data_IF_711271249741
#
_entry.id   IF_711271249741
#
_cell.length_a   1.000
_cell.length_b   1.000
_cell.length_c   1.000
_cell.angle_alpha   90.00
_cell.angle_beta   90.00
_cell.angle_gamma   90.00
#
_symmetry.space_group_name_H-M   'P 1'
#
loop_
_entity.id
_entity.type
_entity.pdbx_description
1 polymer ?
#
# COMPACT_ATOMS: atom_id res chain seq x y z
N UNK A 1 6.28 -27.77 2.07
CA UNK A 1 7.88 -27.38 2.37
C UNK A 1 8.20 -26.05 2.11
N UNK A 2 8.96 -25.30 2.75
CA UNK A 2 9.25 -23.79 2.39
C UNK A 2 10.64 -24.50 1.87
N UNK A 3 11.25 -23.55 0.42
CA UNK A 3 12.53 -24.08 0.17
C UNK A 3 13.35 -22.99 0.65
N UNK A 4 14.79 -23.92 1.09
CA UNK A 4 15.27 -22.94 1.73
C UNK A 4 16.36 -21.79 0.52
N UNK A 5 16.08 -21.92 -0.56
CA UNK A 5 16.41 -21.37 -1.42
C UNK A 5 15.70 -21.62 -2.91
N UNK A 6 15.35 -20.11 -3.72
CA UNK A 6 14.27 -20.17 -4.61
C UNK A 6 15.13 -19.60 -5.73
N UNK A 7 14.96 -20.48 -6.73
CA UNK A 7 15.93 -20.52 -8.12
C UNK A 7 15.10 -19.47 -8.96
N UNK A 8 15.11 -18.70 -9.53
CA UNK A 8 13.76 -18.44 -10.69
C UNK A 8 14.96 -18.15 -12.22
N UNK A 9 14.16 -18.26 -12.86
CA UNK A 9 14.95 -18.21 -14.10
C UNK A 9 13.44 -17.05 -15.01
N UNK A 10 14.23 -15.91 -15.84
CA UNK A 10 13.43 -15.29 -16.94
C UNK A 10 14.27 -16.07 -18.54
N UNK A 11 12.64 -15.96 -18.96
CA UNK A 11 13.24 -16.19 -20.91
C UNK A 11 12.61 -15.08 -21.22
N UNK A 12 13.50 -14.89 -21.96
CA UNK A 12 12.86 -13.99 -23.41
C UNK A 12 12.91 -15.43 -24.53
N UNK A 13 12.56 -14.60 -25.95
CA UNK A 13 12.63 -15.13 -26.97
C UNK A 13 14.06 -15.86 -27.55
N UNK A 14 14.94 -15.48 -26.60
CA UNK A 14 16.86 -16.04 -27.19
C UNK A 14 17.45 -16.34 -25.79
N UNK A 15 17.03 -15.48 -24.74
CA UNK A 15 17.64 -15.92 -23.58
C UNK A 15 17.15 -16.21 -22.21
N UNK A 16 17.98 -16.84 -21.59
CA UNK A 16 17.43 -17.39 -19.86
C UNK A 16 18.69 -16.71 -19.18
N UNK A 17 17.43 -16.08 -18.32
CA UNK A 17 18.53 -15.36 -17.43
C UNK A 17 18.29 -15.89 -15.72
N UNK A 18 19.01 -16.66 -15.11
CA UNK A 18 18.86 -17.35 -13.79
C UNK A 18 19.17 -16.57 -13.10
N UNK A 19 18.36 -16.38 -11.82
CA UNK A 19 18.55 -15.54 -10.77
C UNK A 19 18.27 -16.62 -8.91
N UNK A 20 18.95 -16.32 -8.03
CA UNK A 20 19.01 -16.54 -6.75
C UNK A 20 18.54 -15.30 -5.79
N UNK A 21 17.32 -15.97 -5.11
CA UNK A 21 16.01 -15.30 -4.82
C UNK A 21 16.70 -14.88 -3.51
N UNK A 22 17.54 -13.78 -2.79
CA UNK A 22 18.16 -12.86 -1.66
C UNK A 22 17.03 -12.66 -0.74
N UNK A 23 15.69 -12.53 -1.27
CA UNK A 23 15.14 -11.82 -0.75
C UNK A 23 14.09 -12.53 0.71
N UNK A 24 13.76 -13.75 -0.26
CA UNK A 24 12.68 -15.22 0.18
C UNK A 24 10.96 -14.40 0.05
N UNK A 25 10.66 -14.29 1.04
CA UNK A 25 8.84 -13.73 0.71
C UNK A 25 8.94 -11.96 0.00
N UNK A 26 8.24 -11.81 -0.62
CA UNK A 26 8.66 -10.54 -1.62
C UNK A 26 8.40 -9.17 -0.47
N UNK A 27 9.32 -8.49 -0.86
CA UNK A 27 9.46 -7.48 -0.33
C UNK A 27 8.35 -6.15 0.07
N UNK A 28 7.48 -6.38 -0.20
CA UNK A 28 6.55 -5.50 0.67
C UNK A 28 5.69 -5.91 1.48
N UNK A 29 6.00 -7.53 1.87
CA UNK A 29 5.47 -8.25 3.28
C UNK A 29 6.66 -7.61 4.39
N UNK A 30 6.28 -6.44 4.71
CA UNK A 30 6.97 -6.23 6.00
C UNK A 30 6.93 -6.81 7.61
N UNK A 31 6.20 -7.51 7.19
CA UNK A 31 5.60 -7.66 8.87
C UNK A 31 4.77 -7.98 9.66
N UNK A 32 3.93 -6.53 9.46
CA UNK A 32 3.35 -5.59 9.91
C UNK A 32 2.02 -6.02 9.63
N UNK A 33 1.65 -6.30 8.36
CA UNK A 33 0.14 -6.06 8.17
C UNK A 33 -0.54 -7.60 8.22
N UNK A 34 -1.81 -7.34 8.78
CA UNK A 34 -2.83 -8.71 9.05
C UNK A 34 -3.47 -8.74 7.69
N UNK A 35 -3.61 -9.52 6.97
CA UNK A 35 -4.41 -10.12 5.70
C UNK A 35 -5.86 -10.57 6.15
N UNK A 36 -6.26 -9.42 6.15
CA UNK A 36 -7.55 -9.10 6.08
C UNK A 36 -8.18 -8.60 5.30
N UNK A 37 -9.25 -8.76 4.32
CA UNK A 37 -9.96 -7.77 3.56
C UNK A 37 -9.26 -7.41 2.13
N UNK A 38 -9.96 -7.00 1.14
CA UNK A 38 -10.02 -6.79 0.11
C UNK A 38 -8.84 -6.33 -0.90
N UNK A 39 -7.99 -6.87 -1.20
CA UNK A 39 -6.46 -5.97 -1.56
C UNK A 39 -6.09 -4.60 -1.27
N UNK A 40 -5.58 -4.89 -0.38
CA UNK A 40 -4.50 -3.40 0.31
C UNK A 40 -3.72 -2.99 -0.87
N UNK A 41 -3.41 -1.79 -0.98
CA UNK A 41 -2.40 -1.18 -1.39
C UNK A 41 -0.80 -1.86 -1.15
N UNK A 42 -0.18 -2.15 -1.64
CA UNK A 42 0.98 -2.62 -1.71
C UNK A 42 1.63 -1.67 -0.68
N UNK A 43 2.80 -2.00 0.03
CA UNK A 43 3.55 -1.22 0.86
C UNK A 43 4.59 -0.58 0.27
N UNK A 44 5.48 -1.36 -0.67
CA UNK A 44 6.15 -0.76 -1.72
C UNK A 44 5.96 0.54 -2.48
N UNK A 45 4.64 -0.03 -3.35
CA UNK A 45 3.36 1.17 -3.90
C UNK A 45 3.79 1.86 -3.20
N UNK A 46 3.42 2.13 -1.66
CA UNK A 46 2.70 3.42 -0.78
C UNK A 46 3.83 4.19 -0.44
N UNK A 47 5.16 3.55 -0.39
CA UNK A 47 6.28 4.11 -0.42
C UNK A 47 7.11 4.86 -1.32
N UNK A 48 6.49 3.98 -2.83
CA UNK A 48 7.18 5.17 -4.16
C UNK A 48 6.15 6.12 -3.88
N UNK A 49 5.01 6.29 -3.73
CA UNK A 49 4.07 7.40 -4.25
C UNK A 49 4.69 8.44 -2.66
N UNK A 50 4.54 8.15 -1.78
CA UNK A 50 5.01 9.50 -0.47
C UNK A 50 6.60 9.84 -1.14
N UNK A 51 7.15 9.41 -2.16
CA UNK A 51 8.60 9.81 -2.40
C UNK A 51 8.39 10.79 -3.87
N UNK A 52 6.80 10.34 -4.80
CA UNK A 52 6.49 11.04 -5.78
C UNK A 52 5.96 12.32 -4.98
N UNK A 53 5.42 12.56 -3.60
CA UNK A 53 4.75 13.32 -3.37
C UNK A 53 5.80 14.87 -3.58
N UNK A 54 6.74 14.59 -2.59
CA UNK A 54 7.91 15.20 -1.94
C UNK A 54 7.29 15.50 -0.39
N UNK A 55 6.48 14.85 -0.01
CA UNK A 55 6.68 14.99 1.62
C UNK A 55 7.59 15.14 2.02
N UNK A 56 8.05 15.27 3.36
CA UNK A 56 9.02 15.23 4.29
C UNK A 56 8.57 15.45 5.85
N UNK A 57 9.03 14.31 7.03
CA UNK A 57 8.90 13.98 8.00
C UNK A 57 8.11 15.10 8.95
N UNK A 58 8.42 16.88 8.24
CA UNK A 58 8.43 17.86 9.23
C UNK A 58 7.50 18.28 8.67
N UNK A 59 6.46 18.12 7.81
CA UNK A 59 5.17 18.23 6.91
C UNK A 59 4.18 17.41 7.36
N UNK A 60 3.05 18.25 7.81
CA UNK A 60 1.93 17.70 7.80
C UNK A 60 1.16 16.37 7.18
N UNK A 61 1.21 15.58 7.45
CA UNK A 61 0.26 14.21 6.17
C UNK A 61 -0.89 13.99 6.81
N UNK A 62 -1.39 14.05 6.22
CA UNK A 62 -2.81 13.40 6.23
C UNK A 62 -3.80 12.48 5.01
N UNK A 63 -4.67 11.53 5.74
CA UNK A 63 -5.28 10.77 4.83
C UNK A 63 -6.46 10.85 4.91
N UNK A 64 -7.59 11.27 5.04
CA UNK A 64 -9.15 11.09 5.11
C UNK A 64 -9.84 9.69 4.68
N UNK A 65 -9.16 9.22 4.13
CA UNK A 65 -9.81 7.52 3.60
C UNK A 65 -8.46 6.14 4.02
N UNK A 66 -8.01 6.59 5.07
CA UNK A 66 -6.62 5.88 5.11
C UNK A 66 -6.96 4.37 5.14
N UNK A 67 -8.43 4.11 5.29
CA UNK A 67 -8.63 2.56 5.52
C UNK A 67 -7.24 1.48 6.61
N UNK A 68 -6.86 0.72 6.31
CA UNK A 68 -5.72 -0.14 6.70
C UNK A 68 -4.39 0.81 7.33
N UNK A 69 -4.78 2.17 6.53
CA UNK A 69 -3.37 2.97 6.76
C UNK A 69 -1.75 2.76 6.46
N UNK A 70 -2.00 2.25 4.87
CA UNK A 70 -0.31 1.60 4.40
C UNK A 70 -0.17 2.86 4.00
N UNK A 71 -0.15 3.89 3.85
CA UNK A 71 0.42 5.39 3.54
C UNK A 71 0.92 5.90 4.80
N UNK A 72 0.04 5.90 5.81
CA UNK A 72 0.41 6.31 7.07
C UNK A 72 1.53 5.55 7.52
N UNK A 73 1.92 4.31 7.79
CA UNK A 73 2.90 3.59 8.26
C UNK A 73 4.04 3.65 7.67
N UNK A 74 4.02 3.97 6.29
CA UNK A 74 5.15 3.74 5.65
C UNK A 74 5.66 5.34 5.71
N UNK A 75 5.08 6.17 5.75
CA UNK A 75 5.53 7.38 6.15
C UNK A 75 5.83 7.50 7.49
N UNK A 76 5.33 6.71 8.36
CA UNK A 76 5.96 6.77 10.08
C UNK A 76 7.37 5.97 9.84
N UNK A 77 7.57 5.00 9.05
CA UNK A 77 8.74 4.39 8.86
C UNK A 77 9.88 4.79 8.30
N UNK A 78 9.30 5.68 7.28
CA UNK A 78 10.12 6.61 6.27
C UNK A 78 11.24 7.56 7.59
N UNK A 79 10.20 8.63 8.35
CA UNK A 79 10.21 9.20 9.10
C UNK A 79 11.15 8.74 10.40
N UNK A 80 11.27 7.89 10.43
CA UNK A 80 11.65 6.85 12.17
C UNK A 80 12.55 6.10 11.28
N UNK A 81 13.04 6.68 10.05
CA UNK A 81 14.21 5.86 9.27
C UNK A 81 14.30 3.93 9.50
N UNK A 82 12.90 3.30 10.29
CA UNK A 82 12.91 2.29 9.77
C UNK A 82 12.92 2.14 8.88
N UNK A 83 13.94 0.55 8.66
CA UNK A 83 14.12 -0.64 7.46
C UNK A 83 13.15 -1.24 7.40
N UNK A 84 12.22 -1.22 5.92
CA UNK A 84 11.64 -1.76 5.52
C UNK A 84 11.33 -3.03 5.54
N UNK A 85 12.79 -3.56 6.10
CA UNK A 85 12.95 -5.05 6.48
C UNK A 85 13.34 -5.44 8.19
N UNK A 86 13.44 -4.38 8.90
CA UNK A 86 13.67 -4.48 10.18
C UNK A 86 12.68 -5.43 10.89
N UNK A 87 11.33 -5.61 10.85
CA UNK A 87 10.80 -7.10 11.19
C UNK A 87 11.32 -8.52 10.76
N UNK A 88 11.38 -8.40 9.81
CA UNK A 88 12.02 -9.57 9.15
C UNK A 88 13.65 -9.69 9.19
N UNK A 89 14.22 -8.34 10.13
CA UNK A 89 15.45 -9.02 9.93
C UNK A 89 16.03 -9.32 11.75
N UNK A 90 14.88 -8.95 12.17
CA UNK A 90 14.59 -9.61 13.85
C UNK A 90 15.22 -8.37 14.73
N UNK A 91 15.20 -6.93 14.20
CA UNK A 91 15.49 -6.21 14.73
C UNK A 91 14.89 -5.69 16.09
N UNK A 92 13.57 -6.25 16.40
CA UNK A 92 12.99 -5.90 18.01
C UNK A 92 12.81 -6.80 18.41
N UNK A 93 14.13 -8.04 19.08
CA UNK A 93 14.10 -9.05 19.61
C UNK A 93 13.18 -10.10 19.46
N UNK A 94 13.08 -11.27 20.09
CA UNK A 94 11.67 -12.11 20.32
C UNK A 94 10.51 -11.69 20.78
N UNK A 95 10.53 -10.71 21.92
CA UNK A 95 10.05 -10.24 23.05
C UNK A 95 9.00 -9.48 22.20
N UNK A 96 8.66 -9.25 21.18
CA UNK A 96 7.66 -9.04 20.28
C UNK A 96 6.61 -10.34 20.45
N UNK A 97 5.68 -10.38 21.29
CA UNK A 97 4.46 -11.48 21.90
C UNK A 97 3.60 -11.11 20.93
N UNK A 98 3.97 -12.38 19.78
CA UNK A 98 2.90 -12.67 18.92
C UNK A 98 0.99 -12.20 19.22
N UNK A 99 0.61 -10.97 18.64
CA UNK A 99 -0.41 -10.81 19.48
C UNK A 99 -1.36 -12.26 19.20
N UNK A 100 -2.48 -12.11 20.05
CA UNK A 100 -2.93 -13.97 20.10
C UNK A 100 -4.34 -14.04 19.33
N UNK A 101 -3.99 -13.57 18.20
CA UNK A 101 -4.67 -13.56 16.99
C UNK A 101 -4.39 -13.95 16.04
N UNK A 102 -2.97 -14.36 15.70
CA UNK A 102 -2.06 -14.51 14.51
C UNK A 102 -2.70 -15.89 14.11
N UNK A 103 -3.54 -16.28 13.65
CA UNK A 103 -4.10 -17.97 12.78
C UNK A 103 -2.99 -17.86 11.58
N UNK A 104 -2.13 -17.01 11.06
CA UNK A 104 -1.42 -16.84 9.68
C UNK A 104 0.01 -16.47 10.25
N UNK A 105 1.21 -16.86 9.41
CA UNK A 105 2.39 -16.23 9.83
C UNK A 105 2.36 -15.01 9.14
N UNK A 106 2.88 -14.07 10.03
CA UNK A 106 3.67 -12.72 9.36
C UNK A 106 4.92 -13.13 9.25
N UNK A 107 5.25 -12.15 8.42
CA UNK A 107 7.02 -12.25 8.23
C UNK A 107 7.60 -11.95 9.18
N UNK A 108 8.19 -12.95 10.06
CA UNK A 108 8.70 -12.95 10.91
C UNK A 108 10.03 -12.87 11.02
N UNK A 109 11.05 -12.90 11.80
CA UNK A 109 12.86 -12.70 11.92
C UNK A 109 12.91 -14.68 11.86
N UNK A 110 12.01 -15.12 12.06
CA UNK A 110 11.81 -16.87 11.97
C UNK A 110 11.99 -17.12 10.14
N UNK A 111 11.34 -16.49 8.90
CA UNK A 111 11.69 -16.48 7.41
C UNK A 111 12.86 -15.89 7.57
N UNK A 112 12.97 -14.88 8.07
CA UNK A 112 14.32 -13.82 7.63
C UNK A 112 14.21 -13.58 6.55
N UNK A 113 15.53 -13.09 5.96
CA UNK A 113 16.14 -12.69 4.52
C UNK A 113 16.07 -14.73 3.95
N UNK A 114 16.16 -14.24 2.13
CA UNK A 114 16.26 -15.41 1.65
C UNK A 114 17.96 -15.68 1.58
N UNK A 115 18.98 -14.77 1.32
CA UNK A 115 19.92 -15.00 1.65
C UNK A 115 20.55 -15.88 3.22
N UNK A 116 19.90 -15.55 4.03
CA UNK A 116 20.44 -15.95 5.68
C UNK A 116 20.70 -17.62 5.14
N UNK A 117 19.70 -18.13 4.36
CA UNK A 117 19.51 -19.75 3.96
C UNK A 117 20.90 -20.43 3.31
N UNK A 118 21.04 -19.67 2.27
CA UNK A 118 22.36 -19.83 1.51
C UNK A 118 23.79 -20.05 2.28
N UNK A 119 24.38 -21.37 1.37
CA UNK A 119 26.05 -21.57 2.27
C UNK A 119 26.83 -20.42 2.23
N UNK A 120 27.11 -19.73 1.38
CA UNK A 120 27.55 -18.35 2.17
C UNK A 120 27.55 -17.66 3.21
N UNK A 121 26.10 -17.58 3.47
CA UNK A 121 26.01 -16.81 4.72
C UNK A 121 26.49 -17.70 5.97
N UNK A 122 26.55 -18.91 5.76
CA UNK A 122 27.45 -19.54 7.02
C UNK A 122 28.89 -18.93 7.25
N UNK A 123 29.36 -18.40 6.29
CA UNK A 123 30.46 -17.65 6.81
C UNK A 123 30.80 -16.77 7.87
N UNK A 124 31.50 -16.68 8.58
CA UNK A 124 31.12 -15.74 9.91
C UNK A 124 31.68 -14.26 9.27
N UNK A 125 32.43 -14.04 8.87
CA UNK A 125 32.85 -12.70 7.73
C UNK A 125 30.74 -12.09 7.70
N UNK A 126 30.36 -12.94 6.73
CA UNK A 126 29.19 -12.59 6.39
C UNK A 126 27.81 -12.62 6.81
N UNK A 127 28.04 -12.99 8.36
CA UNK A 127 26.97 -12.75 9.24
C UNK A 127 27.59 -11.64 10.15
N UNK A 128 28.97 -11.29 10.06
CA UNK A 128 29.51 -9.67 11.04
C UNK A 128 29.22 -8.76 10.29
N UNK A 129 28.80 -8.84 8.89
CA UNK A 129 28.51 -7.99 7.97
C UNK A 129 27.17 -7.61 7.94
N UNK A 130 26.63 -8.83 8.49
CA UNK A 130 24.61 -8.43 8.61
C UNK A 130 24.49 -7.57 10.02
N UNK A 131 25.11 -8.38 10.74
CA UNK A 131 25.11 -7.64 12.40
C UNK A 131 25.26 -6.04 12.00
N UNK A 132 26.43 -6.07 11.62
CA UNK A 132 27.06 -4.28 11.73
C UNK A 132 25.80 -4.07 10.66
N UNK A 133 24.87 -4.45 9.44
CA UNK A 133 23.68 -3.20 8.78
C UNK A 133 22.77 -3.18 9.76
N UNK A 134 22.48 -4.04 10.36
CA UNK A 134 21.42 -3.91 11.65
C UNK A 134 21.77 -2.93 12.60
N UNK A 135 22.90 -3.15 13.03
CA UNK A 135 23.53 -1.92 14.00
C UNK A 135 23.37 -1.05 13.65
N UNK A 136 24.41 -0.50 11.98
CA UNK A 136 24.23 0.90 11.96
C UNK A 136 22.38 1.32 11.64
N UNK A 137 21.31 0.91 11.01
CA UNK A 137 20.48 0.82 10.56
C UNK A 137 19.73 1.36 12.26
N UNK A 138 19.77 0.46 13.10
CA UNK A 138 19.39 0.56 15.03
C UNK A 138 19.64 1.95 15.83
N UNK A 139 20.96 2.15 14.77
CA UNK A 139 21.45 3.72 15.30
C UNK A 139 21.18 4.82 14.51
N UNK A 140 20.43 4.77 13.45
CA UNK A 140 19.52 5.43 12.62
C UNK A 140 18.43 5.98 13.00
N UNK A 141 17.65 4.49 13.31
CA UNK A 141 16.65 4.74 14.25
C UNK A 141 15.79 5.35 15.60
N UNK A 142 17.32 5.04 16.29
CA UNK A 142 17.31 6.10 17.55
C UNK A 142 17.65 7.53 17.58
N UNK A 143 18.59 7.59 16.92
CA UNK A 143 18.88 9.08 16.81
C UNK A 143 16.90 9.78 16.12
N UNK A 144 16.64 9.05 14.92
CA UNK A 144 15.59 9.48 14.06
C UNK A 144 14.02 9.53 15.56
N UNK A 145 14.03 8.27 16.16
CA UNK A 145 13.21 8.21 17.72
C UNK A 145 13.50 9.51 18.78
N UNK A 146 14.55 9.96 18.82
CA UNK A 146 14.96 10.98 19.49
C UNK A 146 14.50 12.65 18.76
N UNK A 147 14.56 12.64 17.79
CA UNK A 147 14.15 13.88 17.07
C UNK A 147 12.43 13.50 17.05
N UNK A 148 11.85 12.12 16.70
CA UNK A 148 10.97 12.52 17.01
C UNK A 148 9.97 11.27 17.96
N UNK A 149 10.02 11.31 19.13
CA UNK A 149 9.64 10.93 20.05
C UNK A 149 8.69 10.37 20.55
N UNK A 150 7.27 10.61 19.70
CA UNK A 150 5.75 10.24 19.76
C UNK A 150 4.88 10.51 18.69
N UNK A 151 3.72 10.11 18.33
CA UNK A 151 3.25 9.86 16.99
C UNK A 151 2.71 11.43 16.77
N UNK A 152 2.67 12.64 17.87
CA UNK A 152 2.21 13.82 17.04
C UNK A 152 3.30 14.92 16.78
N UNK A 153 4.64 14.00 17.13
CA UNK A 153 5.86 14.88 16.51
C UNK A 153 6.18 14.64 15.24
N UNK A 154 5.08 13.02 14.54
CA UNK A 154 5.26 13.15 13.64
C UNK A 154 4.50 13.56 12.17
N UNK A 155 3.69 14.37 12.57
CA UNK A 155 2.41 15.09 12.05
C UNK A 155 1.72 14.58 10.82
N UNK A 156 1.68 12.83 11.75
CA UNK A 156 0.47 12.34 10.52
C UNK A 156 -0.62 12.06 11.33
N UNK A 157 -1.68 11.85 10.50
CA UNK A 157 -3.16 12.18 10.90
C UNK A 157 -3.78 11.47 9.97
N UNK A 158 -5.30 10.79 10.22
CA UNK A 158 -5.89 10.07 9.25
C UNK A 158 -7.11 10.06 9.72
N UNK A 159 -8.27 9.60 9.04
CA UNK A 159 -9.88 8.88 9.12
C UNK A 159 -10.01 7.84 8.44
N UNK A 160 -10.91 7.03 8.38
CA UNK A 160 -12.12 6.58 7.60
C UNK A 160 -13.31 6.28 8.37
N UNK A 161 -14.68 6.18 7.57
CA UNK A 161 -15.97 6.12 7.54
C UNK A 161 -15.95 4.62 8.40
N UNK A 162 -15.18 3.98 7.66
CA UNK A 162 -15.25 2.46 8.20
C UNK A 162 -14.89 2.58 9.55
N UNK A 163 -15.43 2.05 10.44
CA UNK A 163 -14.93 1.76 11.51
C UNK A 163 -13.92 0.77 12.14
N UNK A 164 -14.06 -0.34 11.24
CA UNK A 164 -13.30 -2.02 11.26
C UNK A 164 -11.70 -1.39 10.32
N UNK A 165 -12.18 -0.77 9.55
CA UNK A 165 -10.46 -0.55 9.16
C UNK A 165 -9.84 0.61 10.14
N UNK A 166 -10.59 1.68 11.07
CA UNK A 166 -9.79 2.11 11.50
C UNK A 166 -9.27 1.22 12.84
N UNK A 167 -9.73 0.33 13.14
CA UNK A 167 -9.22 -0.64 14.39
C UNK A 167 -8.25 -1.32 13.24
N UNK A 168 -8.45 -1.91 12.20
CA UNK A 168 -7.03 -2.24 11.70
C UNK A 168 -6.16 -1.39 11.30
N UNK A 169 -6.10 -0.54 11.27
CA UNK A 169 -5.28 0.44 10.98
C UNK A 169 -4.30 0.51 12.49
N UNK A 170 -5.03 0.87 13.82
CA UNK A 170 -4.58 0.73 14.81
C UNK A 170 -3.42 -0.49 15.34
N UNK A 171 -3.96 -1.78 15.13
CA UNK A 171 -3.67 -3.04 15.10
C UNK A 171 -2.43 -3.04 14.23
N UNK A 172 -1.87 -2.26 12.77
CA UNK A 172 -1.25 -2.52 11.45
C UNK A 172 0.20 -1.48 12.39
N UNK A 173 0.18 -0.48 13.00
CA UNK A 173 0.39 0.60 13.29
C UNK A 173 1.47 -0.19 14.44
N UNK A 174 0.33 -0.78 15.85
CA UNK A 174 1.40 -1.36 16.71
C UNK A 174 2.25 -2.40 15.93
N UNK A 175 1.24 -3.51 15.41
CA UNK A 175 2.26 -4.66 14.42
C UNK A 175 4.18 -4.21 13.90
N UNK A 176 3.96 -2.78 13.51
CA UNK A 176 4.70 -2.29 12.80
C UNK A 176 5.97 -1.59 13.64
N UNK A 177 5.70 -1.72 15.27
CA UNK A 177 6.59 -0.75 16.17
C UNK A 177 7.02 0.43 16.07
N UNK A 178 5.97 1.64 15.65
CA UNK A 178 5.78 2.54 15.49
C UNK A 178 5.58 2.97 17.02
N UNK A 179 5.64 4.80 17.94
CA UNK A 179 5.21 5.09 18.68
C UNK A 179 3.68 4.57 19.40
N UNK A 180 3.43 5.91 19.95
CA UNK A 180 1.30 5.66 20.28
C UNK A 180 1.07 6.25 19.41
N UNK A 181 -0.34 5.86 19.39
CA UNK A 181 -0.83 6.10 18.21
C UNK A 181 -1.53 7.26 17.72
N UNK A 182 -1.04 7.70 16.16
CA UNK A 182 -1.58 8.63 16.05
C UNK A 182 -2.92 9.62 16.13
N UNK A 183 -3.17 10.82 16.10
CA UNK A 183 -4.27 11.02 15.57
C UNK A 183 -5.42 9.99 14.18
N UNK A 184 -5.88 9.49 14.80
CA UNK A 184 -7.25 8.63 13.82
C UNK A 184 -8.20 8.50 14.49
N UNK A 185 -9.74 8.99 13.30
CA UNK A 185 -10.69 9.45 14.31
C UNK A 185 -11.69 7.96 12.83
N UNK A 186 -12.74 7.44 13.07
CA UNK A 186 -13.84 7.54 12.39
C UNK A 186 -14.49 8.58 11.93
N UNK A 187 -14.50 8.78 11.01
CA UNK A 187 -15.08 10.70 10.40
C UNK A 187 -15.51 9.96 8.96
N UNK A 188 -16.51 10.86 8.49
CA UNK A 188 -16.96 11.21 6.71
C UNK A 188 -15.58 12.05 6.41
N UNK A 189 -15.00 11.90 5.15
CA UNK A 189 -13.94 12.81 4.83
C UNK A 189 -14.39 13.93 4.53
N UNK A 190 -15.62 14.05 3.87
CA UNK A 190 -16.72 15.53 4.02
C UNK A 190 -16.46 16.11 5.18
N UNK A 191 -16.74 15.57 6.36
CA UNK A 191 -16.51 16.26 7.60
C UNK A 191 -15.29 16.69 8.45
N UNK A 192 -14.20 15.56 7.59
CA UNK A 192 -12.68 16.21 8.17
C UNK A 192 -12.17 17.87 7.91
N UNK A 193 -11.03 18.25 8.70
CA UNK A 193 -10.48 19.36 8.56
C UNK A 193 -9.16 19.25 8.92
N UNK A 194 -8.42 20.18 8.25
CA UNK A 194 -7.11 20.54 8.01
C UNK A 194 -6.38 19.45 9.87
N UNK A 195 -5.50 18.72 9.95
CA UNK A 195 -5.06 18.68 11.07
C UNK A 195 -4.28 19.68 11.62
N UNK A 196 -4.39 19.94 13.61
CA UNK A 196 -4.09 20.73 14.38
C UNK A 196 -4.73 22.17 13.69
N UNK A 197 -5.36 22.73 13.15
CA UNK A 197 -5.74 23.77 12.15
C UNK A 197 -4.31 24.59 10.92
N UNK A 198 -3.67 23.31 10.74
CA UNK A 198 -2.61 23.43 9.81
C UNK A 198 -3.24 24.11 8.28
N UNK A 199 -1.71 25.52 8.30
CA UNK A 199 -2.49 26.17 6.83
C UNK A 199 -1.93 25.31 5.69
N UNK A 200 -0.87 24.42 6.07
CA UNK A 200 -0.55 23.49 4.56
C UNK A 200 -0.14 22.15 4.90
N UNK A 201 0.01 21.02 4.31
CA UNK A 201 0.39 19.99 4.34
C UNK A 201 0.08 19.48 2.84
N UNK A 202 0.44 18.08 2.74
CA UNK A 202 0.30 16.65 1.90
C UNK A 202 -0.84 16.36 2.21
N UNK A 203 -2.00 15.78 1.58
CA UNK A 203 -3.43 15.42 1.94
C UNK A 203 -2.92 14.13 0.72
N UNK A 204 -2.91 13.07 1.46
CA UNK A 204 -2.89 11.53 0.21
C UNK A 204 -3.49 10.56 0.85
N UNK A 205 -4.55 10.04 -0.44
CA UNK A 205 -5.35 9.12 -0.45
C UNK A 205 -5.18 8.41 -1.26
N UNK A 206 -6.07 7.04 -0.98
CA UNK A 206 -6.44 6.25 -2.46
C UNK A 206 -7.94 5.63 -1.77
N UNK A 207 -8.78 6.33 -2.17
CA UNK A 207 -10.23 6.02 -2.53
C UNK A 207 -10.79 4.71 -2.94
N UNK A 208 -12.12 4.43 -2.43
CA UNK A 208 -12.31 3.05 -3.32
C UNK A 208 -12.78 3.67 -5.04
N UNK A 209 -12.58 3.02 -5.36
CA UNK A 209 -12.98 2.75 -6.99
C UNK A 209 -13.61 1.54 -7.67
N UNK A 210 -14.15 1.69 -8.39
CA UNK A 210 -14.78 0.54 -9.98
C UNK A 210 -15.09 -0.43 -9.32
N UNK A 211 -14.09 -1.04 -9.61
CA UNK A 211 -13.86 -2.67 -9.09
C UNK A 211 -13.54 -2.61 -7.61
N UNK A 212 -13.72 -2.35 -6.82
CA UNK A 212 -13.80 -2.74 -5.38
C UNK A 212 -14.47 -2.37 -4.83
N UNK A 213 -16.07 -1.68 -5.45
CA UNK A 213 -17.27 -1.67 -5.61
C UNK A 213 -18.52 -2.37 -5.96
N UNK A 214 -18.16 -3.34 -6.97
CA UNK A 214 -19.10 -3.95 -8.05
C UNK A 214 -18.66 -5.56 -6.90
N UNK A 215 -17.37 -5.70 -6.48
CA UNK A 215 -17.24 -7.30 -5.16
C UNK A 215 -18.40 -6.49 -4.30
N UNK A 216 -18.75 -5.84 -3.60
CA UNK A 216 -19.58 -5.46 -2.74
C UNK A 216 -21.22 -5.05 -3.20
N UNK A 217 -21.05 -5.45 -4.47
CA UNK A 217 -22.80 -5.17 -4.94
C UNK A 217 -23.92 -6.20 -4.52
N UNK A 218 -23.98 -6.87 -3.13
CA UNK A 218 -24.32 -7.54 -2.82
C UNK A 218 -24.93 -7.13 -1.45
N UNK A 219 -26.19 -7.24 -1.24
CA UNK A 219 -26.90 -6.07 0.30
C UNK A 219 -27.00 -7.40 1.01
N UNK A 220 -26.26 -7.08 2.59
CA UNK A 220 -26.58 -8.29 2.85
C UNK A 220 -27.06 -9.39 3.36
N UNK A 221 -26.94 -10.80 2.78
CA UNK A 221 -27.71 -11.87 3.60
C UNK A 221 -26.32 -12.40 3.64
N UNK A 222 -26.72 -13.09 4.76
CA UNK A 222 -25.83 -14.31 5.63
C UNK A 222 -25.69 -15.22 4.50
N UNK A 223 -24.27 -15.77 3.90
CA UNK A 223 -24.01 -16.59 3.40
C UNK A 223 -23.16 -17.41 4.63
N UNK A 224 -22.96 -18.36 5.33
CA UNK A 224 -22.47 -19.12 5.43
C UNK A 224 -21.26 -19.77 5.23
N UNK A 225 -19.72 -19.90 5.70
CA UNK A 225 -18.96 -20.24 5.03
C UNK A 225 -19.11 -21.76 4.58
N UNK A 226 -18.99 -21.71 3.15
CA UNK A 226 -18.42 -23.33 2.67
C UNK A 226 -16.76 -22.56 2.20
N UNK A 227 -15.88 -23.60 2.84
CA UNK A 227 -14.81 -23.58 2.55
C UNK A 227 -13.75 -24.02 1.33
N UNK A 228 -13.33 -22.77 0.97
CA UNK A 228 -12.47 -23.22 -0.25
C UNK A 228 -11.00 -23.66 0.18
N UNK A 229 -11.01 -24.52 0.66
CA UNK A 229 -9.63 -25.47 0.67
C UNK A 229 -8.62 -25.15 -0.63
N UNK A 230 -8.02 -24.71 -0.95
CA UNK A 230 -6.65 -25.00 -1.69
C UNK A 230 -6.12 -26.47 -1.57
N UNK A 231 -6.67 -27.18 -2.03
CA UNK A 231 -6.38 -28.45 -2.41
C UNK A 231 -5.47 -29.28 -3.58
N UNK A 232 -3.97 -29.39 -2.77
CA UNK A 232 -2.96 -29.26 -4.04
C UNK A 232 -2.99 -30.73 -4.71
N UNK A 233 -3.71 -30.93 -6.12
CA UNK A 233 -3.25 -32.46 -6.35
C UNK A 233 -3.50 -32.61 -8.02
N UNK A 234 -2.76 -33.23 -8.28
CA UNK A 234 -2.27 -33.68 -9.60
C UNK A 234 -3.22 -33.52 -10.80
N UNK A 235 -2.78 -32.69 -11.78
CA UNK A 235 -3.60 -33.21 -13.04
C UNK A 235 -2.50 -32.49 -14.12
N UNK A 236 -1.84 -33.77 -14.65
CA UNK A 236 -0.83 -33.79 -15.71
C UNK A 236 -2.27 -34.28 -17.01
N UNK A 237 -2.20 -32.77 -17.96
CA UNK A 237 -2.30 -33.39 -19.48
C UNK A 237 -2.41 -32.17 -20.08
N UNK A 238 -2.02 -32.02 -21.44
CA UNK A 238 -1.01 -31.48 -22.34
C UNK A 238 -1.53 -30.12 -22.76
N UNK A 239 -1.17 -28.69 -22.05
CA UNK A 239 -1.39 -27.46 -22.21
C UNK A 239 -0.61 -27.10 -23.30
N UNK A 240 0.16 -27.90 -23.69
CA UNK A 240 1.17 -27.41 -24.80
C UNK A 240 0.83 -27.49 -26.44
N UNK A 241 -0.05 -28.34 -26.98
CA UNK A 241 -0.34 -28.64 -28.30
C UNK A 241 -1.64 -27.62 -28.58
N UNK A 242 -2.42 -26.77 -27.49
CA UNK A 242 -3.37 -26.18 -28.31
C UNK A 242 -3.18 -24.61 -28.68
N UNK A 243 -1.76 -24.20 -27.93
CA UNK A 243 -1.76 -23.20 -28.03
C UNK A 243 -0.67 -22.45 -29.43
N UNK A 244 0.06 -23.52 -30.26
CA UNK A 244 0.26 -23.48 -31.26
C UNK A 244 -0.44 -22.79 -32.83
N UNK A 245 -1.64 -22.68 -32.82
CA UNK A 245 -2.42 -22.66 -33.31
C UNK A 245 -3.07 -21.23 -33.72
N UNK A 246 -3.53 -20.97 -32.39
CA UNK A 246 -4.45 -19.60 -32.32
C UNK A 246 -3.81 -18.61 -31.70
N UNK A 247 -2.42 -18.91 -31.42
CA UNK A 247 -1.69 -17.83 -30.62
C UNK A 247 -1.32 -16.47 -31.52
N UNK A 248 -0.82 -16.72 -33.11
CA UNK A 248 -0.50 -15.71 -33.74
C UNK A 248 -1.30 -15.20 -34.79
N UNK A 249 -2.56 -14.33 -34.59
CA UNK A 249 -3.38 -13.84 -35.07
C UNK A 249 -4.00 -12.94 -33.98
N UNK A 250 -4.25 -13.11 -32.82
CA UNK A 250 -5.08 -12.16 -31.88
C UNK A 250 -4.62 -11.35 -31.18
N UNK A 251 -2.89 -11.64 -30.69
CA UNK A 251 -2.30 -11.00 -29.96
C UNK A 251 -2.19 -9.20 -30.13
N UNK A 252 -2.37 -8.65 -31.53
CA UNK A 252 -2.17 -7.02 -32.14
C UNK A 252 -3.43 -6.23 -32.11
N UNK A 253 -5.33 -6.54 -32.41
CA UNK A 253 -5.87 -5.71 -32.14
C UNK A 253 -7.20 -5.76 -31.37
N UNK A 254 -7.35 -6.58 -30.58
CA UNK A 254 -8.43 -6.48 -29.46
C UNK A 254 -8.33 -6.33 -28.01
N UNK A 255 -6.71 -5.68 -27.77
CA UNK A 255 -6.93 -4.83 -26.40
C UNK A 255 -6.63 -4.21 -25.92
N UNK A 256 -6.76 -2.99 -27.08
CA UNK A 256 -7.07 -1.85 -26.97
C UNK A 256 -8.47 -1.01 -26.90
N UNK A 257 -9.36 -1.48 -28.06
CA UNK A 257 -10.60 -1.13 -28.26
C UNK A 257 -11.75 -1.83 -27.19
N UNK A 258 -11.42 -2.95 -26.43
CA UNK A 258 -12.17 -4.43 -25.33
C UNK A 258 -11.82 -3.05 -24.10
N UNK A 259 -10.32 -2.82 -23.86
CA UNK A 259 -10.49 -2.41 -22.46
C UNK A 259 -11.41 -0.21 -22.75
N UNK A 260 -11.16 0.24 -24.17
CA UNK A 260 -11.94 1.69 -24.09
C UNK A 260 -13.17 0.94 -24.05
N UNK A 261 -14.09 0.26 -24.26
CA UNK A 261 -15.26 -0.54 -24.42
C UNK A 261 -15.70 -0.57 -23.08
N UNK A 262 -14.47 -1.45 -22.13
CA UNK A 262 -15.26 -1.65 -20.88
C UNK A 262 -14.80 -0.62 -20.26
N UNK A 263 -14.37 -0.01 -20.08
CA UNK A 263 -13.81 1.69 -19.73
C UNK A 263 -15.29 2.82 -19.80
N UNK A 264 -15.70 2.22 -20.94
CA UNK A 264 -16.58 3.53 -21.37
C UNK A 264 -18.18 3.00 -20.51
N UNK A 265 -18.56 1.57 -19.88
CA UNK A 265 -19.74 1.54 -19.95
C UNK A 265 -19.74 0.91 -18.37
N UNK A 266 -19.34 1.23 -17.55
CA UNK A 266 -19.86 1.12 -16.11
C UNK A 266 -20.66 2.64 -16.00
N UNK A 267 -21.72 2.93 -15.82
CA UNK A 267 -21.98 4.16 -14.94
C UNK A 267 -21.68 3.81 -13.27
N UNK A 268 -20.47 4.34 -12.95
CA UNK A 268 -20.45 4.82 -12.19
C UNK A 268 -21.65 5.35 -11.39
N UNK A 269 -21.81 5.00 -9.83
CA UNK A 269 -22.62 5.03 -8.84
C UNK A 269 -23.02 6.62 -8.94
N UNK A 270 -24.09 7.26 -9.52
CA UNK A 270 -24.69 8.51 -9.18
C UNK A 270 -24.53 8.92 -7.55
N UNK A 271 -24.31 7.86 -6.51
CA UNK A 271 -23.75 8.50 -5.06
C UNK A 271 -22.54 8.94 -5.25
N UNK A 272 -21.94 8.11 -5.03
CA UNK A 272 -20.12 7.95 -5.45
C UNK A 272 -19.60 9.29 -6.03
N UNK A 273 -20.15 9.46 -7.57
CA UNK A 273 -19.65 10.93 -8.35
C UNK A 273 -20.55 12.20 -7.48
N UNK A 274 -21.50 11.84 -6.91
CA UNK A 274 -22.02 13.56 -6.10
C UNK A 274 -21.45 13.48 -4.56
N UNK A 275 -20.86 12.56 -4.06
CA UNK A 275 -19.64 12.77 -3.25
C UNK A 275 -18.62 13.16 -3.94
N UNK A 276 -17.64 12.49 -4.68
CA UNK A 276 -16.45 13.26 -5.56
C UNK A 276 -16.87 14.82 -5.58
N UNK A 277 -17.92 15.38 -6.07
CA UNK A 277 -18.30 16.64 -6.64
C UNK A 277 -18.40 17.52 -5.11
N UNK A 278 -18.81 16.77 -3.96
CA UNK A 278 -19.05 17.45 -2.41
C UNK A 278 -17.39 17.32 -2.37
N UNK A 279 -16.66 16.58 -2.03
CA UNK A 279 -15.38 16.24 -1.28
C UNK A 279 -14.79 17.32 -2.45
N UNK A 280 -14.43 17.56 -3.74
CA UNK A 280 -14.02 18.95 -4.09
C UNK A 280 -14.46 20.05 -3.85
N UNK A 281 -15.99 20.25 -3.39
CA UNK A 281 -15.72 21.61 -3.08
C UNK A 281 -15.32 21.75 -1.37
N UNK A 282 -15.48 20.89 -0.88
CA UNK A 282 -15.13 20.45 0.66
C UNK A 282 -13.24 20.99 0.75
N UNK A 283 -12.94 20.14 -0.19
CA UNK A 283 -11.43 20.86 -0.51
C UNK A 283 -10.87 21.87 -0.60
N UNK A 284 -11.55 22.90 -1.68
CA UNK A 284 -11.65 24.32 -1.49
C UNK A 284 -11.93 25.34 -0.65
N UNK A 285 -12.70 24.50 -0.02
CA UNK A 285 -12.98 25.14 1.53
C UNK A 285 -12.31 24.91 2.49
N UNK A 286 -11.53 23.87 2.70
CA UNK A 286 -10.91 23.35 3.80
C UNK A 286 -9.80 23.47 4.08
N UNK A 287 -9.49 23.46 2.80
CA UNK A 287 -7.84 22.78 2.26
C UNK A 287 -6.92 23.73 1.90
N UNK A 288 -7.55 24.98 1.49
CA UNK A 288 -6.56 26.06 0.97
C UNK A 288 -4.92 25.81 1.57
N UNK A 289 -4.47 26.53 0.66
CA UNK A 289 -2.60 25.99 0.98
C UNK A 289 -2.21 24.88 0.88
N UNK A 290 -3.11 23.36 0.72
CA UNK A 290 -2.85 21.70 0.63
C UNK A 290 -2.17 21.49 -0.64
N UNK A 291 -0.98 20.30 -0.48
CA UNK A 291 -1.32 20.01 -2.15
C UNK A 291 -1.47 18.31 -1.82
N UNK A 292 -2.65 18.23 -2.57
CA UNK A 292 -3.81 17.00 -1.98
C UNK A 292 -3.35 16.02 -3.42
N UNK A 293 -3.21 14.72 -3.52
CA UNK A 293 -2.68 13.32 -3.49
C UNK A 293 -3.56 12.00 -4.19
N UNK A 294 -4.18 12.01 -4.89
CA UNK A 294 -5.21 11.14 -5.08
C UNK A 294 -4.45 9.66 -6.36
N UNK A 295 -4.81 8.25 -5.36
CA UNK A 295 -4.20 7.75 -6.09
C UNK A 295 -5.69 6.91 -6.44
N UNK A 296 -5.85 6.91 -8.04
CA UNK A 296 -7.46 6.41 -8.64
C UNK A 296 -6.80 5.30 -10.00
N UNK A 297 -8.01 4.54 -9.93
CA UNK A 297 -8.27 4.61 -11.59
C UNK A 297 -8.82 4.84 -12.29
N UNK A 298 -9.78 5.78 -11.46
CA UNK A 298 -10.84 6.77 -12.63
C UNK A 298 -9.67 7.83 -12.79
N UNK A 299 -10.00 8.11 -14.44
CA UNK A 299 -9.46 8.81 -15.37
C UNK A 299 -10.43 10.08 -15.23
N UNK A 300 -11.46 10.20 -14.58
CA UNK A 300 -12.71 11.32 -14.99
C UNK A 300 -12.76 11.88 -14.12
N UNK A 301 -11.80 11.37 -12.55
CA UNK A 301 -11.57 12.04 -11.18
C UNK A 301 -11.75 13.68 -11.19
N UNK A 302 -10.53 14.42 -12.25
CA UNK A 302 -10.24 15.92 -11.36
C UNK A 302 -11.38 16.53 -12.25
N UNK A 303 -12.19 15.96 -13.16
CA UNK A 303 -13.84 16.81 -13.64
C UNK A 303 -15.02 16.38 -12.56
N UNK A 304 -14.86 15.26 -12.31
CA UNK A 304 -15.80 15.44 -11.01
C UNK A 304 -15.80 16.10 -9.84
N UNK A 305 -14.19 16.16 -9.29
CA UNK A 305 -14.17 16.83 -8.36
C UNK A 305 -13.89 18.63 -8.64
N UNK A 306 -14.28 18.86 -9.92
CA UNK A 306 -14.34 20.08 -10.40
C UNK A 306 -12.87 20.93 -10.07
N UNK A 307 -12.08 20.41 -9.95
CA UNK A 307 -10.48 20.45 -10.21
C UNK A 307 -10.00 20.61 -10.71
N UNK A 308 -9.11 21.16 -11.27
CA UNK A 308 -8.11 21.07 -12.46
C UNK A 308 -6.70 20.45 -11.28
N UNK A 309 -6.45 18.78 -12.34
CA UNK A 309 -4.83 18.68 -11.78
C UNK A 309 -3.68 19.55 -12.20
N UNK A 310 -2.91 19.56 -11.23
CA UNK A 310 -1.33 20.20 -11.86
C UNK A 310 -0.33 18.82 -11.94
N UNK A 311 -0.61 17.66 -11.41
CA UNK A 311 0.07 17.21 -12.60
C UNK A 311 -0.58 15.41 -12.05
N UNK A 312 -0.49 14.83 -13.32
CA UNK A 312 -0.59 13.41 -13.66
C UNK A 312 0.51 12.23 -13.94
N UNK A 313 0.52 11.45 -12.96
CA UNK A 313 1.96 10.25 -12.95
C UNK A 313 0.95 8.92 -13.08
N UNK A 314 1.77 8.05 -14.25
CA UNK A 314 0.94 6.82 -14.79
C UNK A 314 1.32 6.03 -13.52
N UNK A 315 1.00 4.87 -12.72
CA UNK A 315 1.12 4.11 -11.70
C UNK A 315 0.32 2.55 -12.32
N UNK A 316 0.90 1.09 -11.60
CA UNK A 316 -0.03 -0.01 -11.58
C UNK A 316 0.10 -0.01 -9.53
N UNK A 317 -1.95 -0.95 -9.72
CA UNK A 317 -1.82 -1.15 -8.52
C UNK A 317 -2.15 -2.50 -8.73
N UNK A 318 -0.91 -3.32 -8.63
CA UNK A 318 -1.25 -4.81 -9.70
C UNK A 318 -1.52 -4.38 -11.00
N UNK A 319 -2.28 -5.39 -11.34
CA UNK A 319 -2.82 -5.46 -13.05
C UNK A 319 -3.40 -4.18 -13.10
N UNK A 320 -3.91 -3.22 -12.07
CA UNK A 320 -5.11 -2.02 -12.76
C UNK A 320 -4.10 -1.00 -12.75
N UNK A 321 -4.18 0.01 -14.00
CA UNK A 321 -3.79 1.17 -14.26
C UNK A 321 -4.36 1.97 -13.39
N UNK A 322 -3.48 3.04 -12.64
CA UNK A 322 -3.88 4.13 -11.84
C UNK A 322 -3.40 5.16 -12.68
N UNK A 323 -3.69 6.47 -11.74
CA UNK A 323 -3.02 7.87 -12.49
C UNK A 323 -3.27 8.18 -10.63
N UNK A 324 -1.65 8.36 -10.36
CA UNK A 324 -1.38 9.64 -9.01
C UNK A 324 -1.97 10.99 -9.55
N UNK A 325 -3.28 11.73 -9.23
CA UNK A 325 -2.98 12.80 -9.41
C UNK A 325 -2.56 13.87 -8.48
N UNK A 326 -1.77 14.67 -8.58
CA UNK A 326 -1.66 16.02 -7.51
C UNK A 326 -2.74 17.56 -7.85
N UNK A 327 -3.33 17.98 -7.38
CA UNK A 327 -4.33 18.99 -6.66
C UNK A 327 -3.79 20.18 -6.10
N UNK A 328 -3.43 21.45 -6.42
CA UNK A 328 -3.30 22.78 -5.81
C UNK A 328 -3.84 23.39 -5.37
N UNK A 329 -4.66 23.39 -3.91
CA UNK A 329 -5.50 23.87 -2.81
C UNK A 329 -5.07 25.44 -2.74
N UNK A 330 -5.68 26.13 -3.73
CA UNK A 330 -5.65 27.71 -3.19
C UNK A 330 -6.19 27.95 -2.10
N UNK A 331 -5.18 29.11 -0.98
CA UNK A 331 -6.16 30.02 -0.26
C UNK A 331 -7.12 31.06 -1.15
N UNK A 332 -8.63 30.90 -0.44
CA UNK A 332 -9.45 32.17 -1.10
C UNK A 332 -8.82 33.23 -0.46
N UNK A 333 -8.55 34.22 -1.36
CA UNK A 333 -8.38 35.80 -1.16
C UNK A 333 -9.22 35.85 -0.33
N UNK A 334 -8.86 36.45 0.87
CA UNK A 334 -10.37 37.26 1.98
C UNK A 334 -10.67 38.56 1.06
N UNK A 335 -11.78 38.43 0.58
CA UNK A 335 -12.23 39.61 -0.19
C UNK A 335 -12.73 40.84 0.68
#
# INVERSE_FOLDING_TARGET
AFPDVRVQAHLTATQITIYLDTSGEALFKRGWRDEKGDAPLKENLAAGILSLTGWRPSQTLFDPMCGSGTFLIEAAQTALSIPPGAIRAGMYGDDAKPSRLAYRPLVTSAHGFGFQRLKPFNDASEQKRWAALKEAALAQMLEKRQQYPDAQSLGISGGDINERLVAMFKGNWQRAQLPDLPVIRQIDALASRPPQNAKDGVMLLNPPYGERLVIKGGRGRDRQSEEDAYDDAEMTEDRFAQNVETGRQSAKRSSRESLKKLQAQEEQDPQFVEFLRQFGQHLKDAFGGWSVFVLTADMALPGQLRIKESKRTPLFNGPLECRLFKFEMHQKRDS
#
